data_IF_325197743670
#
_entry.id   IF_325197743670
#
_cell.length_a   1.000
_cell.length_b   1.000
_cell.length_c   1.000
_cell.angle_alpha   90.00
_cell.angle_beta   90.00
_cell.angle_gamma   90.00
#
_symmetry.space_group_name_H-M   'P 1'
#
loop_
_entity.id
_entity.type
_entity.pdbx_description
1 polymer ?
#
# COMPACT_ATOMS: atom_id res chain seq x y z
N UNK A 1 10.83 3.19 -6.80
CA UNK A 1 9.49 2.42 -5.93
C UNK A 1 8.84 3.27 -5.16
N UNK A 2 8.43 3.08 -4.00
CA UNK A 2 7.54 4.39 -3.15
C UNK A 2 7.34 5.34 -3.73
N UNK A 3 8.22 6.55 -4.40
CA UNK A 3 7.73 7.74 -4.88
C UNK A 3 7.27 7.69 -5.75
N UNK A 4 7.70 7.13 -7.05
CA UNK A 4 6.74 6.83 -8.47
C UNK A 4 5.46 6.31 -8.22
N UNK A 5 5.54 5.50 -7.18
CA UNK A 5 3.83 5.00 -7.20
C UNK A 5 2.91 5.64 -6.18
N UNK A 6 3.17 7.01 -5.46
CA UNK A 6 2.47 7.82 -4.93
C UNK A 6 2.24 8.78 -6.06
N UNK A 7 3.12 9.23 -7.09
CA UNK A 7 2.92 9.85 -8.15
C UNK A 7 2.00 9.56 -9.08
N UNK A 8 1.77 8.14 -9.45
CA UNK A 8 1.30 7.61 -9.87
C UNK A 8 -0.58 7.28 -9.52
N UNK A 9 -0.31 7.24 -8.19
CA UNK A 9 -1.80 7.66 -7.33
C UNK A 9 -2.17 8.87 -7.33
N UNK A 10 -1.27 10.10 -7.18
CA UNK A 10 -1.72 11.00 -7.29
C UNK A 10 -2.24 11.94 -8.19
N UNK A 11 -1.70 11.02 -9.31
CA UNK A 11 -2.10 11.41 -11.23
C UNK A 11 -3.47 11.16 -11.20
N UNK A 12 -3.93 9.51 -11.12
CA UNK A 12 -5.22 9.18 -10.92
C UNK A 12 -6.51 10.01 -10.10
N UNK A 13 -6.31 10.09 -9.31
CA UNK A 13 -6.71 11.11 -8.06
C UNK A 13 -7.05 12.77 -8.46
N UNK A 14 -5.95 13.11 -9.21
CA UNK A 14 -5.77 14.46 -9.69
C UNK A 14 -6.96 14.49 -11.13
N UNK A 15 -6.85 13.10 -11.75
CA UNK A 15 -8.00 13.89 -13.61
C UNK A 15 -9.28 14.08 -12.79
N UNK A 16 -9.93 14.50 -14.19
CA UNK A 16 -11.59 14.93 -14.39
C UNK A 16 -11.82 14.37 -15.11
N UNK A 17 -12.98 13.25 -14.49
CA UNK A 17 -13.47 12.99 -13.05
C UNK A 17 -12.18 12.17 -12.47
N UNK A 18 -11.80 12.26 -11.15
CA UNK A 18 -11.36 11.81 -10.40
C UNK A 18 -11.16 9.83 -10.44
N UNK A 19 -10.42 9.28 -10.25
CA UNK A 19 -10.02 7.80 -10.42
C UNK A 19 -9.54 7.29 -9.90
N UNK A 20 -10.33 6.22 -8.95
CA UNK A 20 -9.75 5.65 -7.81
C UNK A 20 -9.26 3.78 -8.59
N UNK A 21 -7.90 3.48 -7.87
CA UNK A 21 -7.27 2.37 -8.28
C UNK A 21 -8.14 1.00 -8.26
N UNK A 22 -8.10 0.89 -6.55
CA UNK A 22 -9.16 0.15 -5.93
C UNK A 22 -8.38 -1.44 -5.88
N UNK A 23 -7.16 -1.83 -6.40
CA UNK A 23 -6.51 -3.09 -6.54
C UNK A 23 -4.70 -2.81 -6.23
N UNK A 24 -4.59 -1.45 -5.54
CA UNK A 24 -2.95 -1.53 -5.71
C UNK A 24 -2.67 -2.16 -4.21
N UNK A 25 -1.85 -3.11 -5.18
CA UNK A 25 -0.63 -4.48 -4.51
C UNK A 25 0.90 -4.28 -5.13
N UNK A 26 1.56 -4.64 -4.43
CA UNK A 26 2.44 -5.30 -4.96
C UNK A 26 2.90 -5.78 -6.27
N UNK A 27 1.84 -6.97 -6.18
CA UNK A 27 2.60 -7.44 -7.63
C UNK A 27 1.46 -6.82 -8.74
N UNK A 28 0.73 -5.10 -8.82
CA UNK A 28 0.45 -4.96 -9.55
C UNK A 28 1.33 -3.12 -9.88
N UNK A 29 2.64 -3.36 -9.07
CA UNK A 29 3.81 -2.25 -9.41
C UNK A 29 4.46 -2.97 -9.67
N UNK A 30 4.27 -2.99 -11.61
CA UNK A 30 5.43 -3.91 -12.26
C UNK A 30 6.80 -2.63 -12.52
N UNK A 31 7.97 -3.11 -12.47
CA UNK A 31 9.28 -2.45 -12.62
C UNK A 31 9.57 -2.88 -14.18
N UNK A 32 10.24 -1.61 -15.51
CA UNK A 32 10.74 -2.21 -16.38
C UNK A 32 12.51 -2.32 -16.21
N UNK A 33 13.28 -2.05 -17.18
CA UNK A 33 14.43 -2.28 -17.22
C UNK A 33 15.52 -1.19 -16.78
N UNK A 34 14.79 -0.10 -16.28
CA UNK A 34 15.05 0.74 -15.19
C UNK A 34 15.10 1.05 -14.42
N UNK A 35 14.21 -0.06 -13.46
CA UNK A 35 13.74 -0.08 -12.22
C UNK A 35 12.46 1.09 -12.18
N UNK A 36 11.77 1.74 -13.15
CA UNK A 36 11.06 2.80 -13.32
C UNK A 36 9.61 1.99 -12.74
N UNK A 37 8.38 2.20 -12.11
CA UNK A 37 7.34 1.78 -11.73
C UNK A 37 6.51 2.06 -13.24
N UNK A 38 5.61 0.87 -13.64
CA UNK A 38 4.37 0.65 -13.98
C UNK A 38 3.34 -0.11 -13.36
N UNK A 39 2.09 1.35 -12.82
CA UNK A 39 0.98 0.41 -12.23
C UNK A 39 0.26 0.17 -13.24
N UNK A 40 -0.60 -1.35 -12.99
CA UNK A 40 -1.09 -2.04 -13.87
C UNK A 40 -2.15 -2.17 -13.29
N UNK A 41 -3.47 -3.34 -13.70
CA UNK A 41 -4.76 -3.73 -13.65
C UNK A 41 -5.40 -2.88 -13.02
N UNK A 42 -5.98 -2.11 -14.12
CA UNK A 42 -6.97 -0.93 -13.62
C UNK A 42 -8.84 -1.48 -13.72
N UNK A 43 -8.90 -3.06 -13.89
CA UNK A 43 -9.67 -3.91 -14.14
C UNK A 43 -10.82 -3.41 -13.13
N UNK A 44 -10.49 -3.06 -11.93
CA UNK A 44 -11.37 -2.78 -10.24
C UNK A 44 -11.51 -1.25 -10.29
N UNK A 45 -10.94 -0.46 -11.27
CA UNK A 45 -11.22 1.32 -11.61
C UNK A 45 -12.41 1.28 -11.20
N UNK A 46 -12.59 3.00 -10.66
CA UNK A 46 -13.55 3.38 -10.64
C UNK A 46 -13.73 5.10 -10.84
N UNK A 47 -14.63 5.40 -11.85
CA UNK A 47 -14.31 7.40 -11.85
C UNK A 47 -15.34 7.97 -10.62
N UNK A 48 -15.29 8.60 -9.71
CA UNK A 48 -15.35 9.55 -8.53
C UNK A 48 -16.52 10.48 -9.70
N UNK A 49 -17.96 10.50 -9.55
CA UNK A 49 -18.12 11.39 -9.69
C UNK A 49 -18.02 12.86 -9.43
N UNK A 50 -18.29 14.01 -10.11
CA UNK A 50 -17.41 15.35 -9.47
C UNK A 50 -18.05 15.78 -7.90
N UNK A 51 -20.06 15.71 -7.81
CA UNK A 51 -20.56 16.20 -7.28
C UNK A 51 -20.37 15.31 -5.75
N UNK A 52 -20.02 13.76 -5.78
CA UNK A 52 -20.05 13.28 -4.75
C UNK A 52 -18.35 13.05 -3.88
N UNK A 53 -18.91 12.55 -2.63
CA UNK A 53 -17.36 12.85 -1.49
C UNK A 53 -17.23 11.06 -1.33
N UNK A 54 -17.35 9.93 -2.36
CA UNK A 54 -17.64 8.59 -1.88
C UNK A 54 -18.33 8.00 -3.13
N UNK A 55 -17.80 6.51 -3.69
CA UNK A 55 -18.36 5.94 -4.34
C UNK A 55 -19.34 4.52 -3.63
N UNK A 56 -20.56 4.69 -3.30
CA UNK A 56 -21.00 3.84 -3.16
C UNK A 56 -21.03 2.28 -3.80
N UNK A 57 -20.21 1.21 -3.47
CA UNK A 57 -20.26 0.30 -4.22
C UNK A 57 -19.66 -1.00 -3.21
N UNK A 58 -20.04 -2.38 -3.78
CA UNK A 58 -20.07 -3.54 -2.78
C UNK A 58 -18.14 -3.39 -2.70
N UNK A 59 -17.33 -4.19 -1.55
CA UNK A 59 -16.31 -4.22 -1.46
C UNK A 59 -15.54 -4.62 -2.45
N UNK A 60 -14.68 -4.66 -3.41
CA UNK A 60 -13.37 -5.49 -3.78
C UNK A 60 -12.41 -5.30 -4.02
N UNK A 61 -11.39 -6.08 -4.28
CA UNK A 61 -10.03 -6.08 -3.71
C UNK A 61 -9.56 -7.13 -3.21
N UNK A 62 -7.82 -7.01 -3.52
CA UNK A 62 -7.39 -8.20 -2.96
C UNK A 62 -7.15 -8.49 -1.46
N UNK A 63 -7.68 -9.19 -0.72
CA UNK A 63 -7.27 -9.16 0.74
C UNK A 63 -5.86 -9.21 1.30
N UNK A 64 -6.07 -8.18 2.22
CA UNK A 64 -5.04 -8.03 2.99
C UNK A 64 -4.92 -6.20 2.64
N UNK A 65 -4.86 -6.19 1.80
CA UNK A 65 -4.47 -4.59 0.74
C UNK A 65 -5.67 -3.69 1.03
N UNK A 66 -7.10 -4.46 0.92
CA UNK A 66 -8.83 -3.88 1.67
C UNK A 66 -8.59 -2.55 2.50
N UNK A 67 -9.29 -1.66 2.02
CA UNK A 67 -9.53 -0.51 3.02
C UNK A 67 -10.63 -0.59 4.32
N UNK A 68 -10.45 -1.27 6.01
CA UNK A 68 -11.04 -1.73 6.21
C UNK A 68 -12.18 -0.82 6.17
N UNK A 69 -12.50 0.32 6.30
CA UNK A 69 -13.07 1.30 6.35
C UNK A 69 -14.22 1.50 5.12
N UNK A 70 -13.39 1.13 3.87
CA UNK A 70 -14.37 0.89 2.97
C UNK A 70 -15.25 -0.28 2.71
N UNK A 71 -14.18 -1.45 3.45
CA UNK A 71 -15.06 -3.01 3.42
C UNK A 71 -16.35 -3.02 5.03
N UNK A 72 -16.41 -1.98 5.48
CA UNK A 72 -17.43 -2.04 6.84
C UNK A 72 -18.35 -0.83 6.11
N UNK A 73 -18.29 0.05 5.31
CA UNK A 73 -19.41 1.01 5.39
C UNK A 73 -19.73 0.88 3.61
N UNK A 74 -18.98 0.41 2.51
CA UNK A 74 -19.30 0.43 1.15
C UNK A 74 -18.92 1.80 0.78
N UNK A 75 -18.49 2.69 1.42
CA UNK A 75 -18.12 4.19 0.65
C UNK A 75 -16.72 3.85 0.27
N UNK A 76 -16.17 3.72 -1.34
CA UNK A 76 -14.96 3.70 -1.74
C UNK A 76 -14.86 5.30 -1.91
N UNK A 77 -13.33 5.31 -1.56
CA UNK A 77 -12.56 6.98 -1.41
C UNK A 77 -11.40 6.66 -2.49
N UNK A 78 -10.82 8.29 -2.55
CA UNK A 78 -9.07 7.65 -2.90
C UNK A 78 -8.18 7.38 -1.29
N UNK A 79 -8.93 7.70 -0.76
CA UNK A 79 -8.50 6.86 0.75
C UNK A 79 -8.23 5.46 1.12
N UNK A 80 -8.85 4.69 -0.10
CA UNK A 80 -9.32 3.54 0.03
C UNK A 80 -8.19 3.53 -0.87
N UNK A 81 -7.28 3.67 -2.01
CA UNK A 81 -5.81 3.70 -2.19
C UNK A 81 -4.94 3.88 -1.37
N UNK A 82 -4.42 4.95 -0.57
CA UNK A 82 -4.14 5.39 0.17
C UNK A 82 -3.58 4.03 1.34
N UNK A 83 -4.72 3.93 1.88
CA UNK A 83 -4.77 2.51 2.85
C UNK A 83 -4.24 1.18 2.04
N UNK A 84 -3.80 0.84 1.00
CA UNK A 84 -3.58 0.16 0.36
C UNK A 84 -2.48 0.28 -0.08
N UNK A 85 -1.75 1.24 -0.51
CA UNK A 85 -0.27 2.10 -0.61
C UNK A 85 0.18 1.71 0.97
N UNK A 86 -0.51 1.75 1.79
CA UNK A 86 0.68 1.97 3.30
C UNK A 86 0.94 0.75 3.13
N UNK A 87 -0.09 -0.18 3.00
CA UNK A 87 0.08 -1.81 2.85
C UNK A 87 1.35 -2.17 1.83
N UNK A 88 1.32 -1.37 0.81
CA UNK A 88 3.05 -1.88 0.45
C UNK A 88 4.23 -1.13 0.67
N UNK A 89 3.90 0.32 1.19
CA UNK A 89 5.15 0.60 1.70
C UNK A 89 5.53 -0.24 3.05
N UNK A 90 4.75 -0.85 4.09
CA UNK A 90 4.94 -1.68 4.69
C UNK A 90 5.92 -3.38 4.26
N UNK A 91 5.24 -4.09 3.14
CA UNK A 91 5.80 -4.54 2.50
C UNK A 91 7.45 -4.28 2.16
N UNK A 92 7.09 -3.27 1.12
CA UNK A 92 9.22 -2.66 0.95
C UNK A 92 10.08 -2.44 1.99
N UNK A 93 9.79 -1.99 3.26
CA UNK A 93 10.27 -2.23 4.43
C UNK A 93 10.18 -3.05 5.34
N UNK A 94 9.49 -4.07 4.96
CA UNK A 94 9.35 -5.32 5.96
C UNK A 94 9.72 -6.95 5.39
N UNK A 95 10.06 -6.96 3.79
CA UNK A 95 9.93 -7.84 2.83
C UNK A 95 8.99 -8.78 3.83
N UNK A 96 7.69 -8.91 4.17
CA UNK A 96 7.08 -9.35 4.74
C UNK A 96 5.56 -9.44 3.81
N UNK A 97 5.18 -10.20 3.36
CA UNK A 97 3.62 -10.24 2.34
C UNK A 97 2.73 -10.17 3.32
N UNK A 98 1.52 -9.30 2.63
CA UNK A 98 0.69 -9.10 3.21
C UNK A 98 -0.39 -9.25 3.71
N UNK A 99 -0.57 -10.85 3.52
CA UNK A 99 -1.44 -11.72 4.15
C UNK A 99 0.07 -13.26 4.86
N UNK A 100 -0.18 -13.84 5.60
CA UNK A 100 0.20 -14.58 6.67
C UNK A 100 -0.31 -15.53 7.35
N UNK A 101 -0.99 -16.52 6.49
CA UNK A 101 -1.68 -17.48 7.86
C UNK A 101 -0.60 -17.93 8.81
N UNK A 102 0.94 -18.34 8.39
CA UNK A 102 1.57 -18.62 9.73
C UNK A 102 2.20 -17.74 11.03
N UNK A 103 1.75 -16.46 10.92
CA UNK A 103 1.34 -15.50 11.93
C UNK A 103 0.61 -15.51 12.86
N UNK A 104 0.44 -15.29 14.49
CA UNK A 104 -0.51 -14.87 15.36
C UNK A 104 -1.90 -14.24 14.44
N UNK A 105 -2.78 -15.10 14.53
CA UNK A 105 -4.14 -14.44 14.25
C UNK A 105 -4.17 -13.57 14.19
N UNK A 106 -3.82 -12.21 14.98
CA UNK A 106 -3.95 -10.79 14.87
C UNK A 106 -3.16 -10.11 14.27
N UNK A 107 -1.81 -11.04 13.67
CA UNK A 107 -0.92 -10.33 12.57
C UNK A 107 -1.25 -11.35 11.75
N UNK A 108 -2.21 -12.33 11.23
CA UNK A 108 -2.24 -12.21 9.73
C UNK A 108 -2.39 -11.08 8.93
N UNK A 109 -2.96 -10.20 9.04
CA UNK A 109 -2.87 -9.33 8.34
C UNK A 109 -1.96 -8.63 8.80
N UNK A 110 -0.93 -7.90 7.72
CA UNK A 110 0.64 -7.24 7.84
C UNK A 110 0.11 -5.52 8.42
N UNK A 111 -0.79 -5.15 7.29
CA UNK A 111 -1.43 -3.79 8.21
C UNK A 111 -1.46 -3.50 9.79
N UNK A 112 -2.51 -4.53 10.24
CA UNK A 112 -2.94 -4.85 11.33
C UNK A 112 -1.34 -4.62 12.28
N UNK A 113 -0.59 -5.57 11.79
CA UNK A 113 1.21 -6.19 12.46
C UNK A 113 1.90 -4.58 12.35
N UNK A 114 1.57 -3.61 11.20
CA UNK A 114 2.45 -2.47 11.64
C UNK A 114 1.86 -1.51 12.70
N UNK A 115 0.39 -1.49 12.27
CA UNK A 115 -0.41 -0.29 13.42
C UNK A 115 0.05 -0.82 14.64
N UNK A 116 -0.18 -2.05 15.24
CA UNK A 116 0.34 -2.53 16.20
C UNK A 116 1.98 -2.15 16.60
N UNK A 117 3.02 -1.98 15.86
CA UNK A 117 4.20 -1.81 16.28
C UNK A 117 4.49 -0.39 16.41
N UNK A 118 3.57 0.38 15.58
CA UNK A 118 3.83 1.83 15.70
C UNK A 118 3.08 2.06 16.88
N UNK A 119 1.93 1.50 17.33
CA UNK A 119 1.79 1.80 18.24
C UNK A 119 2.43 2.21 20.20
N UNK A 120 2.73 0.40 19.69
CA UNK A 120 3.78 0.15 20.69
C UNK A 120 5.24 0.94 20.61
N UNK A 121 5.64 1.87 19.29
CA UNK A 121 6.84 2.24 19.42
C UNK A 121 7.95 1.34 19.15
N UNK A 122 7.75 0.15 18.56
CA UNK A 122 8.52 -0.84 17.83
C UNK A 122 8.47 -0.95 16.49
N UNK A 123 8.38 0.31 15.46
CA UNK A 123 8.48 0.35 14.35
C UNK A 123 10.00 -0.76 13.85
N UNK A 124 11.57 -0.55 14.39
CA UNK A 124 12.29 -1.23 14.45
C UNK A 124 11.86 -2.94 13.89
N UNK A 125 11.64 -3.16 14.87
CA UNK A 125 10.93 -4.76 15.03
C UNK A 125 10.59 -4.89 13.61
N UNK A 126 9.90 -4.24 12.60
CA UNK A 126 8.82 -4.30 11.39
C UNK A 126 10.41 -4.06 10.36
N UNK A 127 10.85 -3.79 10.34
CA UNK A 127 12.34 -3.40 9.48
C UNK A 127 12.97 -4.64 9.35
N UNK A 128 13.34 -4.83 7.24
CA UNK A 128 14.34 -6.13 7.03
C UNK A 128 15.29 -5.96 7.83
N UNK A 129 15.65 -6.85 8.04
CA UNK A 129 17.65 -6.96 8.81
C UNK A 129 18.65 -6.78 7.68
N UNK A 130 18.06 -7.27 6.62
CA UNK A 130 19.08 -6.57 5.22
C UNK A 130 19.35 -5.44 5.29
N UNK A 131 17.82 -4.24 5.46
CA UNK A 131 18.40 -3.01 5.34
C UNK A 131 18.89 -2.35 6.37
N UNK A 132 19.05 -2.91 7.50
CA UNK A 132 19.84 -2.51 8.38
C UNK A 132 21.08 -2.61 8.17
N UNK A 133 21.72 -3.92 7.93
CA UNK A 133 22.66 -3.77 7.57
C UNK A 133 23.31 -2.97 6.31
N UNK A 134 22.70 -2.38 5.16
CA UNK A 134 23.41 -1.40 3.81
C UNK A 134 23.39 -0.22 4.80
N UNK A 135 22.51 -0.07 5.43
CA UNK A 135 22.89 1.61 6.76
C UNK A 135 24.25 2.00 7.49
N UNK A 136 24.59 0.17 7.59
CA UNK A 136 25.26 0.23 8.44
C UNK A 136 27.11 0.72 8.19
N UNK A 137 26.59 0.09 6.41
CA UNK A 137 28.17 -0.24 5.47
C UNK A 137 28.29 1.44 4.68
N UNK A 138 26.91 1.83 4.27
CA UNK A 138 27.04 3.05 3.88
C UNK A 138 27.70 4.33 4.64
N UNK A 139 27.34 4.33 6.12
CA UNK A 139 28.04 4.96 7.07
C UNK A 139 29.23 4.61 7.33
N UNK A 140 30.23 3.65 6.76
CA UNK A 140 31.15 3.41 7.29
C UNK A 140 31.94 3.83 5.39
N UNK A 141 31.17 3.98 4.60
CA UNK A 141 32.61 4.19 3.46
C UNK A 141 32.28 6.03 3.28
N UNK A 142 31.50 6.38 4.34
CA UNK A 142 31.10 7.83 4.22
C UNK A 142 32.12 8.52 5.50
N UNK A 143 33.35 7.69 6.25
CA UNK A 143 33.66 8.20 7.21
C UNK A 143 35.16 8.05 6.55
#
# INVERSE_FOLDING_TARGET
IAIQTAQALAFLHALDPPMIHRDVKSSNILLDENLDIKLADFGLCRLVPLDASHVTTIPQGTPGYVDPEYYQCYQLTEKSDVYSFGVVLVEIISAKIAMDINRNRREINLANLAITKIQEGALHELVDPQLEIELTHEMKVMV
#
